data_IF_118592985207
#
_entry.id   IF_118592985207
#
_cell.length_a   1.000
_cell.length_b   1.000
_cell.length_c   1.000
_cell.angle_alpha   90.00
_cell.angle_beta   90.00
_cell.angle_gamma   90.00
#
_symmetry.space_group_name_H-M   'P 1'
#
loop_
_entity.id
_entity.type
_entity.pdbx_description
1 polymer ?
#
# COMPACT_ATOMS: atom_id res chain seq x y z
N UNK A 1 -33.41 28.24 8.45
CA UNK A 1 -34.16 27.58 6.95
C UNK A 1 -34.06 28.70 5.56
N UNK A 2 -33.61 28.75 5.34
CA UNK A 2 -33.34 29.48 4.31
C UNK A 2 -34.76 28.83 2.88
N UNK A 3 -35.86 29.67 3.04
CA UNK A 3 -36.61 28.98 1.91
C UNK A 3 -36.85 29.04 0.43
N UNK A 4 -36.57 27.76 -0.36
CA UNK A 4 -36.29 27.93 -1.60
C UNK A 4 -37.14 28.84 -2.61
N UNK A 5 -37.97 29.61 -2.18
CA UNK A 5 -38.97 30.99 -3.04
C UNK A 5 -38.13 32.04 -3.07
N UNK A 6 -37.38 31.94 -1.68
CA UNK A 6 -36.35 33.47 -1.11
C UNK A 6 -34.74 33.23 -2.34
N UNK A 7 -34.48 32.71 -2.45
CA UNK A 7 -33.63 32.00 -3.77
C UNK A 7 -34.08 31.82 -5.09
N UNK A 8 -34.86 31.73 -5.20
CA UNK A 8 -36.03 31.92 -6.65
C UNK A 8 -36.03 33.27 -6.95
N UNK A 9 -36.96 34.05 -5.98
CA UNK A 9 -36.77 35.64 -5.96
C UNK A 9 -35.28 36.22 -5.93
N UNK A 10 -34.18 36.04 -5.66
CA UNK A 10 -32.91 36.99 -6.21
C UNK A 10 -32.56 36.65 -7.09
N UNK A 11 -32.51 35.24 -7.61
CA UNK A 11 -32.42 34.77 -8.68
C UNK A 11 -33.25 35.10 -10.02
N UNK A 12 -34.41 35.93 -9.94
CA UNK A 12 -35.44 36.38 -10.68
C UNK A 12 -35.03 38.30 -10.86
N UNK A 13 -34.57 38.46 -9.90
CA UNK A 13 -34.05 39.92 -9.58
C UNK A 13 -33.09 40.11 -9.82
N UNK A 14 -32.00 39.11 -9.72
CA UNK A 14 -30.39 39.27 -10.68
C UNK A 14 -31.34 39.07 -12.23
N UNK A 15 -31.88 38.40 -12.96
CA UNK A 15 -32.59 38.20 -14.07
C UNK A 15 -32.71 38.96 -14.49
N UNK A 16 -34.06 40.16 -14.12
CA UNK A 16 -34.37 41.31 -14.61
C UNK A 16 -33.64 42.59 -14.23
N UNK A 17 -32.69 42.73 -13.36
CA UNK A 17 -31.85 43.67 -13.66
C UNK A 17 -30.67 44.07 -14.60
N UNK A 18 -30.24 42.85 -15.57
CA UNK A 18 -29.62 42.27 -16.68
C UNK A 18 -30.18 43.45 -17.69
N UNK A 19 -31.57 43.29 -17.76
CA UNK A 19 -32.53 43.74 -18.86
C UNK A 19 -31.88 45.49 -19.64
N UNK A 20 -30.90 45.79 -19.22
CA UNK A 20 -30.29 46.82 -19.49
C UNK A 20 -29.38 46.79 -20.65
N UNK A 21 -30.38 46.42 -21.89
CA UNK A 21 -29.09 47.29 -23.22
C UNK A 21 -28.09 46.31 -23.83
N UNK A 22 -28.11 45.08 -22.90
CA UNK A 22 -26.94 44.29 -23.98
C UNK A 22 -27.10 43.73 -25.27
N UNK A 23 -26.44 44.07 -26.08
CA UNK A 23 -27.00 43.46 -27.53
C UNK A 23 -26.60 41.57 -27.33
N UNK A 24 -28.01 41.13 -27.76
CA UNK A 24 -28.06 39.63 -27.71
C UNK A 24 -26.85 38.91 -28.83
N UNK A 25 -26.46 39.24 -29.49
CA UNK A 25 -24.90 38.89 -29.89
C UNK A 25 -23.79 38.87 -29.05
N UNK A 26 -23.95 39.66 -28.13
CA UNK A 26 -22.81 40.10 -27.17
C UNK A 26 -22.64 39.16 -25.90
N UNK A 27 -24.44 38.65 -25.48
CA UNK A 27 -24.44 37.95 -24.60
C UNK A 27 -24.09 36.01 -24.96
N UNK A 28 -24.69 36.00 -26.42
CA UNK A 28 -24.24 34.58 -27.30
C UNK A 28 -22.92 34.54 -27.60
N UNK A 29 -22.23 35.62 -27.62
CA UNK A 29 -20.68 35.01 -27.39
C UNK A 29 -19.91 35.02 -26.73
N UNK A 30 -20.72 35.48 -25.30
CA UNK A 30 -19.88 35.50 -23.96
C UNK A 30 -20.44 33.96 -23.52
N UNK A 31 -21.60 33.58 -23.94
CA UNK A 31 -21.49 31.86 -23.11
C UNK A 31 -21.18 31.30 -24.27
N UNK A 32 -20.47 31.02 -25.30
CA UNK A 32 -20.43 30.64 -26.64
C UNK A 32 -18.56 30.63 -26.40
N UNK A 33 -18.12 31.15 -25.85
CA UNK A 33 -16.87 31.30 -25.16
C UNK A 33 -16.46 30.43 -23.61
N UNK A 34 -17.65 30.67 -22.88
CA UNK A 34 -17.41 29.87 -21.93
C UNK A 34 -17.52 28.39 -22.44
N UNK A 35 -18.41 28.30 -22.91
CA UNK A 35 -18.59 26.35 -23.50
C UNK A 35 -17.64 26.25 -23.89
N UNK A 36 -16.72 26.72 -24.69
CA UNK A 36 -15.46 26.72 -24.96
C UNK A 36 -14.58 26.43 -24.44
N UNK A 37 -14.22 27.49 -23.83
CA UNK A 37 -13.33 27.29 -22.10
C UNK A 37 -13.78 26.17 -21.83
N UNK A 38 -14.95 25.58 -21.15
CA UNK A 38 -15.24 24.38 -20.01
C UNK A 38 -14.46 23.19 -21.31
N UNK A 39 -15.50 23.09 -22.30
CA UNK A 39 -14.79 21.71 -23.09
C UNK A 39 -12.88 22.10 -22.88
N UNK A 40 -12.49 22.79 -23.65
CA UNK A 40 -10.49 22.97 -23.04
C UNK A 40 -10.43 22.46 -21.99
N UNK A 41 -10.96 22.70 -20.80
CA UNK A 41 -10.36 22.64 -19.41
C UNK A 41 -10.73 21.17 -18.98
N UNK A 42 -12.28 20.43 -19.60
CA UNK A 42 -12.04 19.73 -19.85
C UNK A 42 -11.60 18.35 -20.37
N UNK A 43 -11.23 18.50 -21.66
CA UNK A 43 -10.11 17.70 -22.13
C UNK A 43 -8.55 17.81 -21.48
N UNK A 44 -8.81 18.99 -20.86
CA UNK A 44 -6.98 18.91 -19.98
C UNK A 44 -7.42 18.15 -19.29
N UNK A 45 -8.11 18.14 -18.06
CA UNK A 45 -8.67 17.11 -17.34
C UNK A 45 -8.39 15.53 -17.49
N UNK A 46 -8.99 15.06 -19.16
CA UNK A 46 -8.83 13.58 -19.49
C UNK A 46 -7.65 13.56 -19.60
N UNK A 47 -6.93 14.53 -20.44
CA UNK A 47 -5.40 14.21 -21.03
C UNK A 47 -4.64 14.42 -18.95
N UNK A 48 -5.18 15.16 -18.57
CA UNK A 48 -3.62 14.45 -17.08
C UNK A 48 -4.04 13.55 -16.46
N UNK A 49 -6.05 13.51 -16.25
CA UNK A 49 -6.11 11.78 -15.54
C UNK A 49 -5.18 10.63 -16.55
N UNK A 50 -5.52 10.52 -17.82
CA UNK A 50 -4.93 9.60 -18.60
C UNK A 50 -3.14 9.53 -18.20
N UNK A 51 -2.79 10.81 -18.52
CA UNK A 51 -1.93 11.05 -17.91
C UNK A 51 -0.72 10.25 -16.99
N UNK A 52 -1.74 10.70 -16.30
CA UNK A 52 -1.46 9.63 -14.55
C UNK A 52 -1.54 8.74 -14.47
N UNK A 53 -2.86 7.81 -15.03
CA UNK A 53 -3.07 6.61 -14.93
C UNK A 53 -1.34 5.75 -15.74
N UNK A 54 -1.11 6.26 -17.46
CA UNK A 54 -0.06 5.61 -17.41
C UNK A 54 1.25 5.77 -17.37
N UNK A 55 1.38 7.27 -16.18
CA UNK A 55 2.55 6.79 -15.51
C UNK A 55 2.53 5.78 -13.77
N UNK A 56 1.47 5.84 -13.82
CA UNK A 56 1.52 4.95 -12.67
C UNK A 56 1.55 2.88 -13.42
N UNK A 57 0.65 2.89 -14.05
CA UNK A 57 0.74 1.58 -15.21
C UNK A 57 2.24 1.39 -15.70
N UNK A 58 3.16 2.23 -15.89
CA UNK A 58 4.50 1.89 -16.30
C UNK A 58 5.20 1.52 -14.41
N UNK A 59 5.03 2.52 -13.68
CA UNK A 59 5.32 2.42 -12.48
C UNK A 59 5.56 0.53 -11.91
N UNK A 60 3.84 0.29 -11.99
CA UNK A 60 3.72 -0.87 -12.12
C UNK A 60 4.43 -1.66 -12.47
N UNK A 61 4.70 -1.85 -13.95
CA UNK A 61 5.23 -2.62 -14.27
C UNK A 61 6.82 -2.22 -14.22
N UNK A 62 7.38 -1.18 -14.28
CA UNK A 62 8.84 -1.26 -13.75
C UNK A 62 8.95 -2.62 -12.39
N UNK A 63 8.18 -2.27 -10.86
CA UNK A 63 8.20 -2.30 -9.97
C UNK A 63 7.94 -4.20 -9.98
N UNK A 64 7.85 -4.69 -11.39
CA UNK A 64 7.28 -6.14 -10.99
C UNK A 64 8.71 -6.40 -12.30
N UNK A 65 9.15 -5.66 -12.91
CA UNK A 65 10.01 -6.74 -13.68
C UNK A 65 11.34 -5.96 -12.27
N UNK A 66 11.66 -5.15 -11.84
CA UNK A 66 12.54 -5.39 -10.70
C UNK A 66 12.52 -6.60 -9.69
N UNK A 67 11.08 -6.86 -9.20
CA UNK A 67 10.66 -8.10 -8.36
C UNK A 67 11.30 -9.25 -8.85
N UNK A 68 11.42 -9.42 -10.66
CA UNK A 68 11.35 -10.67 -11.04
C UNK A 68 12.64 -10.62 -11.09
N UNK A 69 13.40 -9.41 -11.62
CA UNK A 69 15.09 -9.27 -11.22
C UNK A 69 15.45 -9.96 -10.38
N UNK A 70 14.92 -9.02 -8.95
CA UNK A 70 15.33 -9.54 -7.46
C UNK A 70 14.85 -10.71 -7.02
N UNK A 71 14.38 -11.26 -7.52
CA UNK A 71 14.25 -12.93 -7.53
C UNK A 71 14.86 -14.06 -7.68
N UNK A 72 16.06 -13.36 -7.75
CA UNK A 72 17.50 -14.37 -7.87
C UNK A 72 17.50 -15.56 -6.46
N UNK A 73 16.86 -16.41 -7.21
CA UNK A 73 17.00 -17.62 -5.54
C UNK A 73 18.22 -17.49 -5.05
N UNK A 74 17.86 -17.27 -3.37
CA UNK A 74 18.69 -17.42 -2.64
C UNK A 74 19.44 -18.56 -2.49
N UNK A 75 20.72 -18.52 -2.83
CA UNK A 75 21.70 -19.61 -2.53
C UNK A 75 21.75 -20.58 -1.86
N UNK A 76 21.62 -21.96 -1.00
CA UNK A 76 21.70 -22.82 -0.40
C UNK A 76 22.55 -22.35 0.80
N UNK A 77 24.11 -21.72 0.50
CA UNK A 77 25.27 -21.84 1.73
C UNK A 77 24.65 -20.40 1.91
N UNK A 78 23.98 -19.28 1.51
CA UNK A 78 23.58 -18.06 1.71
C UNK A 78 22.28 -18.37 3.11
N UNK A 79 21.91 -19.00 2.49
CA UNK A 79 20.40 -18.90 3.51
C UNK A 79 20.96 -20.16 5.06
N UNK A 80 22.33 -21.16 4.53
CA UNK A 80 22.47 -21.99 5.86
C UNK A 80 23.28 -20.73 6.70
N UNK A 81 24.08 -20.00 6.26
CA UNK A 81 25.00 -18.59 7.02
C UNK A 81 23.91 -17.77 7.83
N UNK A 82 22.39 -17.46 6.77
CA UNK A 82 21.93 -17.32 7.85
C UNK A 82 21.05 -17.89 8.79
N UNK A 83 20.45 -19.03 8.55
CA UNK A 83 20.02 -19.61 9.59
C UNK A 83 21.11 -19.99 10.76
N UNK A 84 22.29 -20.06 10.63
CA UNK A 84 23.54 -20.19 11.53
C UNK A 84 23.18 -18.89 11.98
N UNK A 85 23.54 -17.50 11.88
CA UNK A 85 24.07 -16.49 12.11
C UNK A 85 22.51 -16.30 13.33
N UNK A 86 21.08 -16.54 12.77
CA UNK A 86 20.27 -16.08 13.28
C UNK A 86 19.71 -17.34 14.45
N UNK A 87 20.47 -18.39 14.87
CA UNK A 87 20.23 -19.26 15.43
C UNK A 87 19.06 -20.08 15.42
N UNK A 88 18.89 -20.29 14.08
CA UNK A 88 17.93 -20.98 13.69
C UNK A 88 16.21 -20.63 14.26
N UNK A 89 16.21 -19.46 14.45
CA UNK A 89 15.23 -18.20 15.07
C UNK A 89 14.50 -17.13 14.03
N UNK A 90 13.04 -17.72 14.16
CA UNK A 90 12.62 -16.22 13.73
C UNK A 90 13.02 -15.00 14.03
N UNK A 91 13.25 -14.01 13.11
CA UNK A 91 13.70 -12.73 13.50
C UNK A 91 12.26 -11.65 13.93
N UNK A 92 11.26 -11.91 13.71
CA UNK A 92 10.42 -11.65 13.76
C UNK A 92 8.89 -11.94 15.47
N UNK A 93 8.94 -13.52 15.23
CA UNK A 93 8.24 -14.14 16.60
C UNK A 93 8.84 -14.60 17.55
N UNK A 94 10.33 -14.41 17.49
CA UNK A 94 11.17 -15.43 18.48
C UNK A 94 11.16 -16.86 18.39
N UNK A 95 10.30 -17.14 17.68
CA UNK A 95 10.12 -18.76 17.84
C UNK A 95 11.58 -19.73 17.22
N UNK A 96 12.05 -20.28 17.83
CA UNK A 96 13.69 -21.11 17.36
C UNK A 96 13.20 -22.82 17.48
N UNK A 97 14.09 -23.02 16.79
CA UNK A 97 14.50 -24.65 16.86
C UNK A 97 14.52 -25.70 18.37
N UNK A 98 15.44 -24.79 19.29
CA UNK A 98 16.07 -25.37 20.75
C UNK A 98 14.25 -24.94 21.15
N UNK A 99 13.92 -23.77 21.02
CA UNK A 99 12.90 -23.63 21.91
C UNK A 99 11.51 -24.89 21.76
N UNK A 100 11.52 -25.21 20.60
CA UNK A 100 10.47 -26.02 20.52
C UNK A 100 11.09 -27.64 20.56
N UNK A 101 12.64 -28.11 20.64
CA UNK A 101 13.04 -29.11 21.26
C UNK A 101 13.10 -29.19 22.88
N UNK A 102 13.34 -27.92 23.38
CA UNK A 102 12.78 -27.64 24.72
C UNK A 102 11.27 -28.41 24.88
N UNK A 103 10.23 -28.20 24.55
CA UNK A 103 9.03 -28.41 24.80
C UNK A 103 8.89 -29.88 24.55
N UNK A 104 9.47 -29.97 23.57
CA UNK A 104 9.34 -31.89 22.95
C UNK A 104 10.81 -32.37 22.07
N UNK A 105 11.59 -33.07 22.35
CA UNK A 105 12.37 -33.77 21.56
C UNK A 105 12.33 -33.82 20.45
N UNK A 106 12.82 -33.25 19.46
CA UNK A 106 12.55 -33.84 17.75
C UNK A 106 11.68 -32.83 17.03
N UNK A 107 10.83 -31.53 17.90
CA UNK A 107 9.83 -30.73 17.40
C UNK A 107 10.16 -29.62 16.58
N UNK A 108 11.40 -29.19 16.88
CA UNK A 108 12.03 -27.93 15.97
C UNK A 108 12.05 -28.45 14.94
N UNK A 109 12.73 -30.02 14.11
CA UNK A 109 13.14 -30.88 13.23
C UNK A 109 11.46 -30.13 12.26
N UNK A 110 10.06 -29.73 13.10
CA UNK A 110 8.79 -29.59 12.27
C UNK A 110 9.01 -27.60 11.72
N UNK A 111 9.79 -27.13 12.28
CA UNK A 111 9.86 -25.74 12.22
C UNK A 111 10.34 -25.86 10.76
N UNK A 112 8.98 -25.20 10.39
CA UNK A 112 9.70 -24.31 8.69
C UNK A 112 10.43 -23.24 8.56
N UNK A 113 11.47 -23.27 8.36
CA UNK A 113 12.20 -21.55 8.31
C UNK A 113 12.99 -21.77 7.03
N UNK A 114 12.57 -19.89 6.83
CA UNK A 114 13.00 -19.90 5.49
C UNK A 114 13.86 -18.29 6.21
N UNK A 115 14.53 -18.12 4.72
CA UNK A 115 15.70 -16.90 4.53
C UNK A 115 14.67 -15.81 3.66
N UNK A 116 14.40 -14.60 4.33
CA UNK A 116 14.19 -13.98 3.36
C UNK A 116 14.55 -12.84 3.87
N UNK A 117 14.35 -11.27 2.43
CA UNK A 117 14.91 -9.81 2.66
C UNK A 117 14.27 -8.94 3.52
N UNK A 118 15.31 -9.04 4.81
CA UNK A 118 15.07 -7.85 5.32
C UNK A 118 14.21 -6.76 5.29
N UNK A 119 14.94 -6.21 4.05
CA UNK A 119 14.15 -5.00 3.08
C UNK A 119 13.88 -5.87 1.93
N UNK A 120 12.67 -6.31 1.45
CA UNK A 120 12.37 -6.50 0.05
C UNK A 120 12.99 -6.11 -1.30
N UNK A 121 13.08 -7.03 -1.95
CA UNK A 121 13.96 -6.23 -3.57
C UNK A 121 12.49 -4.93 -3.73
N UNK A 122 11.67 -5.54 -3.69
CA UNK A 122 10.25 -4.61 -4.34
C UNK A 122 10.15 -2.83 -3.86
N UNK A 123 11.18 -3.14 -2.59
CA UNK A 123 11.28 -1.49 -1.37
C UNK A 123 12.63 -1.23 -1.91
N UNK A 124 13.39 -1.98 -2.80
CA UNK A 124 14.82 -1.13 -3.63
C UNK A 124 15.78 -2.01 -2.23
N UNK A 125 15.42 -3.42 -2.02
CA UNK A 125 16.26 -3.97 -1.08
C UNK A 125 17.55 -4.42 -2.10
N UNK A 126 18.54 -5.46 -1.68
CA UNK A 126 19.97 -5.79 -2.48
C UNK A 126 19.42 -7.97 -2.31
N UNK A 127 19.13 -7.84 -3.42
CA UNK A 127 19.03 -9.31 -3.42
C UNK A 127 20.50 -10.32 -3.50
N UNK A 128 21.59 -9.83 -2.92
CA UNK A 128 22.66 -10.53 -2.76
C UNK A 128 23.32 -10.62 -1.22
N UNK A 129 22.68 -9.63 -0.51
CA UNK A 129 23.65 -9.29 0.67
C UNK A 129 22.96 -9.92 1.75
N UNK A 130 23.55 -10.72 2.31
CA UNK A 130 23.76 -11.76 3.17
C UNK A 130 23.16 -10.73 4.16
N UNK A 131 23.23 -9.86 4.87
CA UNK A 131 23.16 -8.38 5.99
C UNK A 131 21.47 -7.93 5.58
N UNK A 132 21.33 -7.70 4.75
CA UNK A 132 19.79 -7.91 3.96
C UNK A 132 19.13 -9.21 4.24
N UNK A 133 19.84 -10.50 4.54
CA UNK A 133 18.84 -11.61 5.05
C UNK A 133 18.48 -11.73 6.65
N UNK A 134 17.22 -12.65 6.55
CA UNK A 134 16.97 -12.99 7.81
C UNK A 134 16.23 -14.36 7.98
N UNK A 135 16.59 -15.13 9.23
CA UNK A 135 15.50 -16.57 8.92
C UNK A 135 14.11 -15.83 9.88
N UNK A 136 13.45 -16.30 8.95
CA UNK A 136 11.99 -16.48 9.26
C UNK A 136 11.53 -17.90 9.50
N UNK A 137 9.74 -17.91 10.60
CA UNK A 137 9.75 -18.71 9.89
C UNK A 137 8.39 -18.77 9.25
N UNK A 138 8.19 -19.82 8.59
CA UNK A 138 6.61 -19.80 7.63
C UNK A 138 5.96 -19.23 7.39
N UNK A 139 5.07 -19.48 8.58
CA UNK A 139 4.14 -17.71 9.31
C UNK A 139 4.24 -16.45 9.04
N UNK A 140 5.26 -15.79 9.95
CA UNK A 140 6.16 -14.57 9.97
C UNK A 140 6.49 -14.11 8.18
N UNK A 141 7.10 -14.97 7.39
CA UNK A 141 7.68 -14.38 6.00
C UNK A 141 5.98 -14.78 5.38
N UNK A 142 5.26 -15.25 5.54
CA UNK A 142 3.72 -15.34 4.88
C UNK A 142 3.15 -13.71 5.25
N UNK A 143 3.13 -13.61 6.19
CA UNK A 143 2.32 -12.39 6.70
C UNK A 143 2.85 -11.40 6.20
N UNK A 144 4.50 -11.18 6.57
CA UNK A 144 5.23 -10.32 5.72
C UNK A 144 5.11 -10.06 4.57
N UNK A 145 5.10 -10.74 3.50
CA UNK A 145 5.16 -10.69 2.25
C UNK A 145 6.48 -9.99 1.47
N UNK A 146 6.06 -9.54 0.38
CA UNK A 146 7.14 -8.76 -0.49
C UNK A 146 6.55 -6.50 0.14
N UNK A 147 5.83 -6.56 0.84
CA UNK A 147 5.28 -5.03 1.09
C UNK A 147 5.74 -4.69 2.77
N UNK A 148 5.43 -5.69 3.75
CA UNK A 148 5.49 -4.79 4.85
C UNK A 148 7.01 -5.64 5.59
N UNK A 149 7.16 -4.45 6.76
CA UNK A 149 8.40 -4.42 7.34
C UNK A 149 8.13 -5.62 8.43
N UNK A 150 9.18 -5.99 9.03
CA UNK A 150 9.12 -6.87 10.13
C UNK A 150 8.67 -6.18 11.53
N UNK A 151 8.27 -4.41 11.86
CA UNK A 151 7.76 -4.23 12.55
C UNK A 151 6.28 -4.32 12.35
N UNK A 152 5.67 -3.80 11.27
CA UNK A 152 4.08 -3.98 11.05
C UNK A 152 3.83 -5.74 11.29
N UNK A 153 4.49 -6.19 11.05
CA UNK A 153 4.22 -8.09 11.07
C UNK A 153 4.52 -8.45 12.81
N UNK A 154 4.97 -7.46 13.22
CA UNK A 154 5.24 -7.56 14.89
C UNK A 154 4.18 -7.48 15.39
N UNK A 155 3.99 -6.15 15.04
CA UNK A 155 2.64 -5.33 15.59
C UNK A 155 0.64 -6.36 15.48
N UNK A 156 1.17 -6.88 14.20
CA UNK A 156 0.20 -7.69 14.03
C UNK A 156 0.22 -9.07 14.84
N UNK A 157 1.24 -9.55 15.00
CA UNK A 157 1.58 -10.47 16.42
C UNK A 157 0.50 -10.27 17.31
N UNK A 158 1.25 -9.12 17.97
CA UNK A 158 1.31 -8.72 19.37
C UNK A 158 -0.25 -8.54 19.35
N UNK A 159 -1.14 -7.46 18.36
CA UNK A 159 -2.45 -7.50 18.24
C UNK A 159 -3.54 -8.51 18.27
N UNK A 160 -2.56 -10.17 17.37
CA UNK A 160 -3.55 -11.00 17.23
C UNK A 160 -3.38 -11.82 18.45
N UNK A 161 -2.23 -11.81 19.55
CA UNK A 161 -2.17 -12.13 20.83
C UNK A 161 -3.32 -11.75 22.04
N UNK A 162 -3.15 -10.72 21.82
CA UNK A 162 -4.36 -9.66 22.95
C UNK A 162 -5.97 -9.91 22.28
N UNK A 163 -6.21 -10.12 21.41
CA UNK A 163 -7.12 -10.57 20.92
C UNK A 163 -7.89 -12.43 21.52
N UNK A 164 -6.47 -12.82 21.63
CA UNK A 164 -6.74 -14.13 22.35
C UNK A 164 -6.28 -14.67 23.35
N UNK A 165 -5.88 -13.59 24.17
CA UNK A 165 -5.61 -13.47 25.62
C UNK A 165 -7.22 -14.13 26.38
N UNK A 166 -7.25 -15.48 27.35
CA UNK A 166 -8.40 -15.90 27.40
C UNK A 166 -9.28 -14.87 28.48
N UNK A 167 -10.21 -14.23 28.37
CA UNK A 167 -11.68 -13.72 29.21
C UNK A 167 -11.00 -13.95 30.38
N UNK A 168 -10.24 -13.31 31.61
CA UNK A 168 -10.33 -13.32 32.30
C UNK A 168 -11.57 -13.99 32.86
N UNK A 169 -12.08 -14.62 33.31
CA UNK A 169 -13.04 -15.17 34.18
C UNK A 169 -13.09 -14.84 36.10
N UNK A 170 -12.27 -14.07 36.08
CA UNK A 170 -12.28 -13.71 37.69
C UNK A 170 -13.02 -12.31 37.56
N UNK A 171 -14.57 -13.15 38.23
CA UNK A 171 -15.45 -12.34 38.77
C UNK A 171 -15.93 -13.27 39.83
#
# INVERSE_FOLDING_TARGET
MISFESVISELDGIFSAGQGGEDPAVTFLVISLLILLGLVLFILLIVALRYKYQQHALWRKEMRLREIAGRRRIRVSDKNMVFERDNYTCQICGISRDFLDDLCPGLGDYLLLEADHIQSVAQGGTGRDTDNLQCLCWRCNRKKGGMRTNNQVRRMIDYGIEYLKPYDDSY
#
